data_IF_016768762304
#
_entry.id   IF_016768762304
#
_cell.length_a   1.000
_cell.length_b   1.000
_cell.length_c   1.000
_cell.angle_alpha   90.00
_cell.angle_beta   90.00
_cell.angle_gamma   90.00
#
_symmetry.space_group_name_H-M   'P 1'
#
loop_
_entity.id
_entity.type
_entity.pdbx_description
1 polymer ?
#
# COMPACT_ATOMS: atom_id res chain seq x y z
N UNK A 1 8.10 -4.78 -20.41
CA UNK A 1 7.11 -3.99 -20.65
C UNK A 1 7.26 -4.70 -19.10
N UNK A 2 7.88 -4.09 -17.91
CA UNK A 2 7.61 -4.79 -16.31
C UNK A 2 6.50 -4.14 -15.62
N UNK A 3 5.65 -4.94 -15.68
CA UNK A 3 4.18 -4.69 -14.85
C UNK A 3 4.61 -4.55 -13.80
N UNK A 4 4.54 -3.64 -13.18
CA UNK A 4 5.52 -3.20 -11.49
C UNK A 4 3.73 -3.06 -10.99
N UNK A 5 3.84 -4.42 -10.05
CA UNK A 5 2.31 -4.62 -9.46
C UNK A 5 2.56 -3.60 -8.21
N UNK A 6 1.55 -2.97 -7.68
CA UNK A 6 1.76 -2.13 -6.17
C UNK A 6 1.12 -2.83 -5.21
N UNK A 7 0.90 -2.94 -4.04
CA UNK A 7 0.49 -3.82 -3.07
C UNK A 7 0.08 -2.77 -2.01
N UNK A 8 -1.31 -2.66 -1.84
CA UNK A 8 -1.97 -1.38 -1.20
C UNK A 8 -2.06 -2.03 0.36
N UNK A 9 -1.97 -1.25 1.08
CA UNK A 9 -2.24 -1.73 2.44
C UNK A 9 -3.19 -0.99 3.43
N UNK A 10 -4.45 -1.48 3.70
CA UNK A 10 -4.84 -0.74 4.43
C UNK A 10 -5.34 -0.99 5.49
N UNK A 11 -4.75 -0.35 6.78
CA UNK A 11 -4.87 -1.19 8.30
C UNK A 11 -4.96 0.21 9.27
N UNK A 12 -5.89 0.10 10.08
CA UNK A 12 -5.88 1.53 11.04
C UNK A 12 -4.66 1.66 12.09
N UNK A 13 -3.61 0.14 12.44
CA UNK A 13 -2.93 0.14 13.44
C UNK A 13 -1.34 0.63 12.60
N UNK A 14 -0.97 1.77 13.28
CA UNK A 14 0.47 2.86 12.44
C UNK A 14 1.78 1.61 12.64
N UNK A 15 1.94 1.11 13.83
CA UNK A 15 2.48 -0.12 13.87
C UNK A 15 2.64 -0.91 13.23
N UNK A 16 1.38 -1.65 12.67
CA UNK A 16 1.75 -3.20 12.11
C UNK A 16 2.00 -2.70 10.56
N UNK A 17 1.09 -1.45 10.18
CA UNK A 17 1.25 -0.91 8.76
C UNK A 17 3.00 -0.59 8.35
N UNK A 18 3.64 0.09 9.37
CA UNK A 18 5.02 0.68 8.91
C UNK A 18 5.44 -0.95 8.99
N UNK A 19 5.28 -2.11 9.66
CA UNK A 19 6.19 -3.44 9.69
C UNK A 19 5.72 -4.29 8.17
N UNK A 20 4.21 -4.00 8.11
CA UNK A 20 4.05 -4.58 6.81
C UNK A 20 4.64 -3.83 5.67
N UNK A 21 4.79 -2.35 5.82
CA UNK A 21 5.60 -2.18 4.42
C UNK A 21 7.16 -2.43 4.53
N UNK A 22 7.81 -2.38 5.42
CA UNK A 22 9.14 -2.92 5.31
C UNK A 22 9.49 -4.01 4.79
N UNK A 23 8.65 -4.69 5.20
CA UNK A 23 8.48 -6.30 4.37
C UNK A 23 8.39 -6.36 3.21
N UNK A 24 7.67 -5.96 2.33
CA UNK A 24 6.75 -5.62 1.15
C UNK A 24 8.29 -5.08 0.50
N UNK A 25 8.85 -3.81 1.15
CA UNK A 25 9.80 -3.16 0.54
C UNK A 25 11.44 -4.00 0.52
N UNK A 26 11.19 -4.68 1.05
CA UNK A 26 12.66 -5.63 1.60
C UNK A 26 12.38 -6.93 0.64
N UNK A 27 11.40 -7.24 -0.16
CA UNK A 27 10.94 -7.99 -1.02
C UNK A 27 11.10 -7.62 -2.48
N UNK A 28 11.43 -6.01 -2.42
CA UNK A 28 11.42 -5.54 -3.51
C UNK A 28 10.09 -4.74 -4.55
N UNK A 29 8.91 -5.09 -3.72
CA UNK A 29 7.68 -4.70 -3.98
C UNK A 29 7.65 -3.56 -4.09
N UNK A 30 6.37 -2.78 -4.78
CA UNK A 30 6.25 -1.23 -4.60
C UNK A 30 5.06 -1.33 -3.46
N UNK A 31 5.09 -0.37 -2.84
CA UNK A 31 3.91 -0.89 -1.62
C UNK A 31 3.27 0.81 -1.25
N UNK A 32 1.82 0.87 -0.50
CA UNK A 32 1.61 2.22 -0.87
C UNK A 32 0.50 1.99 0.75
N UNK A 33 0.24 2.88 1.78
CA UNK A 33 -0.30 1.93 3.01
C UNK A 33 -0.94 3.89 2.87
N UNK A 34 -2.18 2.73 3.87
CA UNK A 34 -3.29 4.07 4.64
C UNK A 34 -3.90 3.36 5.75
N UNK A 35 -4.51 4.26 6.58
CA UNK A 35 -5.18 4.10 7.70
C UNK A 35 -6.81 3.71 7.51
N UNK A 36 -7.08 4.18 6.78
CA UNK A 36 -8.53 3.54 6.52
C UNK A 36 -8.47 3.80 5.01
N UNK A 37 -10.19 3.08 4.80
CA UNK A 37 -10.04 2.51 3.08
C UNK A 37 -10.82 4.14 2.57
N UNK A 38 -11.21 4.90 3.55
CA UNK A 38 -11.30 6.25 3.04
C UNK A 38 -10.46 7.17 1.98
N UNK A 39 -9.27 6.80 2.80
CA UNK A 39 -8.01 7.78 2.73
C UNK A 39 -7.18 7.01 1.11
N UNK A 40 -7.48 5.15 1.20
CA UNK A 40 -6.94 4.96 0.28
C UNK A 40 -8.57 5.30 -1.22
N UNK A 41 -9.08 4.95 -1.03
CA UNK A 41 -10.51 5.71 -2.52
C UNK A 41 -10.22 6.87 -2.37
N UNK A 42 -9.48 7.84 -1.68
CA UNK A 42 -9.59 9.34 -1.80
C UNK A 42 -8.05 9.77 -3.28
N UNK A 43 -7.58 8.21 -2.70
CA UNK A 43 -6.49 8.15 -3.74
C UNK A 43 -6.33 7.22 -4.95
N UNK A 44 -7.36 6.60 -5.28
CA UNK A 44 -7.90 5.34 -5.95
C UNK A 44 -8.43 6.05 -6.96
N UNK A 45 -7.81 6.33 -7.96
CA UNK A 45 -8.02 6.41 -9.35
C UNK A 45 -8.82 4.70 -10.00
N UNK A 46 -10.02 5.41 -10.20
CA UNK A 46 -10.71 3.96 -11.25
C UNK A 46 -10.41 3.60 -12.53
N UNK A 47 -9.68 4.95 -13.21
CA UNK A 47 -8.89 4.92 -14.25
C UNK A 47 -7.72 4.71 -14.67
N UNK A 48 -6.96 3.88 -13.78
CA UNK A 48 -6.14 3.01 -13.23
C UNK A 48 -5.65 1.57 -14.36
#
# INVERSE_FOLDING_TARGET
>A
MSNTATVFIVDDDEVVRDALKLLMESVGLEVATFASAQEYLDQFDCEQ
#
